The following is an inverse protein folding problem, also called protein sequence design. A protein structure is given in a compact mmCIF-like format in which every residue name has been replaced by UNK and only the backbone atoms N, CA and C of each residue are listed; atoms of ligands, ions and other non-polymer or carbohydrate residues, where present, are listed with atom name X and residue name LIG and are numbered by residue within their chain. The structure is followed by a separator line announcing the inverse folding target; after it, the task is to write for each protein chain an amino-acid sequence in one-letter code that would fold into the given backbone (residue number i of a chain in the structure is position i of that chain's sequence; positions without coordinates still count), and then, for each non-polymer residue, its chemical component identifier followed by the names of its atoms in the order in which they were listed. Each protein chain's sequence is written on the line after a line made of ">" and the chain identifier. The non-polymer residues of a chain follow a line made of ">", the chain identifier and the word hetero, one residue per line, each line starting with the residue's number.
data_IF_422110255478
#
_entry.id   IF_422110255478
#
_cell.length_a   1.000
_cell.length_b   1.000
_cell.length_c   1.000
_cell.angle_alpha   90.00
_cell.angle_beta   90.00
_cell.angle_gamma   90.00
#
_symmetry.space_group_name_H-M   'P 1'
#
loop_
_entity.id
_entity.type
_entity.pdbx_description
1 polymer ?
#
# COMPACT_ATOMS: atom_id res chain seq x y z
N UNK A 1 64.01 29.66 10.10
CA UNK A 1 63.03 30.31 11.02
C UNK A 1 61.84 29.20 10.96
N UNK A 2 60.82 28.64 11.70
CA UNK A 2 59.91 27.62 11.72
C UNK A 2 58.50 28.68 10.56
N UNK A 3 57.66 27.72 9.99
CA UNK A 3 55.78 27.97 10.21
C UNK A 3 55.63 26.79 9.57
N UNK A 4 54.87 25.80 9.66
CA UNK A 4 54.14 25.12 10.24
C UNK A 4 52.50 25.94 10.25
N UNK A 5 51.54 25.48 8.90
CA UNK A 5 50.28 25.36 9.59
C UNK A 5 49.22 24.38 8.65
N UNK A 6 49.36 23.62 8.84
CA UNK A 6 47.88 22.68 8.99
C UNK A 6 46.78 22.94 7.66
N UNK A 7 46.42 21.82 7.46
CA UNK A 7 45.03 21.94 6.46
C UNK A 7 43.89 22.30 7.11
N UNK A 8 42.81 22.71 6.49
CA UNK A 8 41.73 22.42 7.21
C UNK A 8 40.60 21.95 5.83
N UNK A 9 40.41 21.12 5.58
CA UNK A 9 38.92 20.87 5.14
C UNK A 9 37.81 20.86 5.76
N UNK A 10 36.60 21.83 5.97
CA UNK A 10 35.75 22.18 6.47
C UNK A 10 35.10 21.45 5.86
N UNK A 11 34.19 19.84 6.15
CA UNK A 11 33.04 19.34 5.52
C UNK A 11 32.33 20.02 6.61
N UNK A 12 31.65 20.59 5.46
CA UNK A 12 30.09 21.78 6.58
C UNK A 12 29.41 20.22 6.74
N UNK A 13 29.23 20.24 8.21
CA UNK A 13 27.99 19.99 8.52
C UNK A 13 26.52 19.45 7.24
N UNK A 14 26.27 18.09 7.38
CA UNK A 14 24.50 18.77 6.37
C UNK A 14 23.52 19.38 6.88
N UNK A 15 23.57 20.33 6.32
CA UNK A 15 21.68 21.55 6.42
C UNK A 15 21.09 20.56 7.17
N UNK A 16 20.67 20.64 8.26
CA UNK A 16 19.20 20.00 9.20
C UNK A 16 18.66 20.12 8.18
N UNK A 17 17.70 19.15 7.64
CA UNK A 17 16.38 19.03 6.64
C UNK A 17 15.09 19.90 7.44
N UNK A 18 14.47 21.06 6.71
CA UNK A 18 13.77 22.04 7.26
C UNK A 18 12.59 21.38 7.57
N UNK A 19 12.20 21.39 8.94
CA UNK A 19 11.32 20.08 9.14
C UNK A 19 9.52 20.82 9.16
N UNK A 20 9.38 21.86 8.76
CA UNK A 20 7.88 22.43 8.70
C UNK A 20 7.52 22.74 7.35
N UNK A 21 8.66 23.31 6.55
CA UNK A 21 8.74 23.70 5.14
C UNK A 21 9.24 22.88 4.44
N UNK A 22 9.11 22.68 2.86
CA UNK A 22 9.74 22.01 2.06
C UNK A 22 10.75 22.79 1.19
N UNK A 23 11.70 22.51 1.11
CA UNK A 23 13.06 23.18 0.19
C UNK A 23 12.32 23.52 -0.86
N UNK A 24 12.81 24.71 -1.76
CA UNK A 24 12.56 24.74 -2.89
C UNK A 24 12.73 24.01 -3.88
N UNK A 25 14.56 23.79 -3.59
CA UNK A 25 15.08 22.56 -4.21
C UNK A 25 14.88 21.20 -4.55
N UNK A 26 14.04 20.71 -3.84
CA UNK A 26 13.50 19.31 -3.50
C UNK A 26 12.18 18.79 -3.75
N UNK A 27 12.03 17.73 -4.40
CA UNK A 27 10.57 16.88 -4.47
C UNK A 27 10.31 16.91 -3.03
N UNK A 28 8.61 16.56 -3.07
CA UNK A 28 8.05 16.43 -1.84
C UNK A 28 8.39 15.22 -1.03
N UNK A 29 8.83 14.22 -2.07
CA UNK A 29 9.63 12.95 -1.67
C UNK A 29 10.42 12.53 -1.32
N UNK A 30 11.72 13.90 -1.94
CA UNK A 30 12.96 13.71 -1.41
C UNK A 30 12.80 14.68 0.17
N UNK A 31 11.88 15.32 -0.17
CA UNK A 31 12.29 16.24 1.32
C UNK A 31 11.45 15.13 2.59
N UNK A 32 10.21 14.58 2.08
CA UNK A 32 10.15 13.29 3.43
C UNK A 32 10.66 12.25 3.61
N UNK A 33 11.66 11.44 2.53
CA UNK A 33 12.70 10.44 2.82
C UNK A 33 13.81 11.12 3.67
N UNK A 34 14.70 12.55 3.40
CA UNK A 34 14.79 13.31 3.87
C UNK A 34 15.00 13.28 5.45
N UNK A 35 13.68 13.97 5.58
CA UNK A 35 13.51 13.85 7.33
C UNK A 35 13.16 12.46 7.80
N UNK A 36 12.74 11.28 7.16
CA UNK A 36 13.33 9.86 7.42
C UNK A 36 14.41 9.63 8.15
N UNK A 37 15.43 9.83 7.49
CA UNK A 37 16.69 9.96 7.10
C UNK A 37 17.62 10.42 8.50
N UNK A 38 16.96 11.53 8.88
CA UNK A 38 17.60 12.41 9.47
C UNK A 38 16.86 12.27 11.18
N UNK A 39 15.66 11.43 11.66
CA UNK A 39 14.80 11.41 12.27
C UNK A 39 15.23 10.12 13.05
N UNK A 40 15.55 9.50 11.50
CA UNK A 40 16.05 7.84 12.09
C UNK A 40 17.74 8.09 12.86
N UNK A 41 18.08 8.81 12.58
CA UNK A 41 19.43 8.55 13.19
C UNK A 41 19.48 9.11 14.38
N UNK A 42 18.58 10.06 14.66
CA UNK A 42 18.00 10.58 16.42
C UNK A 42 17.57 9.10 17.43
N UNK A 43 16.92 8.14 16.30
CA UNK A 43 16.29 7.18 17.61
C UNK A 43 17.45 5.96 17.70
N UNK A 44 16.98 5.80 19.44
CA UNK A 44 17.90 4.69 20.06
C UNK A 44 16.64 3.06 19.69
N UNK A 45 16.88 2.57 18.74
CA UNK A 45 16.26 1.22 18.26
C UNK A 45 17.08 0.23 18.52
N UNK A 46 16.92 -0.66 18.99
CA UNK A 46 17.32 -1.82 19.00
C UNK A 46 17.09 -2.89 17.90
N UNK A 47 17.84 -4.04 17.29
CA UNK A 47 17.45 -5.01 16.55
C UNK A 47 17.49 -6.47 17.05
N UNK A 48 17.23 -7.26 16.49
CA UNK A 48 17.70 -8.69 16.45
C UNK A 48 17.46 -9.10 15.18
N UNK A 49 18.35 -10.23 14.71
CA UNK A 49 18.58 -10.73 13.53
C UNK A 49 17.56 -11.69 13.51
N UNK A 50 16.44 -12.40 12.54
CA UNK A 50 15.66 -13.18 12.81
C UNK A 50 16.20 -14.16 11.62
N UNK A 51 16.93 -13.70 10.63
CA UNK A 51 17.42 -15.43 9.78
C UNK A 51 18.92 -15.08 9.90
N UNK A 52 19.86 -16.09 9.25
CA UNK A 52 21.09 -16.30 9.02
C UNK A 52 22.03 -15.56 8.53
N UNK A 53 21.42 -14.40 7.46
CA UNK A 53 22.18 -14.09 6.49
C UNK A 53 22.11 -12.56 7.12
N UNK A 54 24.09 -12.01 7.53
CA UNK A 54 24.15 -10.95 8.06
C UNK A 54 23.50 -9.30 7.96
N UNK A 55 23.35 -9.15 6.63
CA UNK A 55 22.77 -8.24 6.10
C UNK A 55 21.60 -8.13 5.22
N UNK A 56 21.27 -9.06 4.17
CA UNK A 56 19.99 -9.26 3.51
C UNK A 56 19.13 -10.38 3.93
N UNK A 57 18.51 -9.67 5.24
CA UNK A 57 17.92 -10.94 6.24
C UNK A 57 16.22 -10.20 6.95
N UNK A 58 16.09 -10.77 7.55
CA UNK A 58 14.44 -9.81 8.74
C UNK A 58 14.95 -9.39 9.89
N UNK A 59 14.60 -8.91 10.21
CA UNK A 59 14.64 -8.06 11.53
C UNK A 59 14.18 -7.66 12.58
N UNK A 60 13.95 -8.05 14.08
CA UNK A 60 13.06 -7.63 14.50
C UNK A 60 13.94 -6.11 15.36
N UNK A 61 12.92 -4.72 14.68
CA UNK A 61 13.24 -3.46 15.31
C UNK A 61 12.19 -3.24 16.43
N UNK A 62 13.39 -2.86 17.66
CA UNK A 62 12.22 -2.78 18.65
C UNK A 62 12.89 -1.15 18.92
N UNK A 63 11.36 -0.21 19.90
CA UNK A 63 11.49 1.07 20.13
C UNK A 63 11.47 0.33 21.57
N UNK A 64 12.92 0.74 22.45
CA UNK A 64 12.42 0.69 24.02
C UNK A 64 11.73 1.67 24.64
N UNK A 65 11.39 2.72 24.18
CA UNK A 65 10.44 3.45 24.70
C UNK A 65 9.18 3.09 24.78
N UNK A 66 8.56 2.88 23.94
CA UNK A 66 7.07 2.56 23.17
C UNK A 66 6.83 0.77 23.57
N UNK A 67 8.46 0.31 23.38
CA UNK A 67 8.68 -1.40 23.65
C UNK A 67 7.75 -1.95 22.42
N UNK A 68 7.53 -1.26 21.26
CA UNK A 68 6.92 -1.64 20.39
C UNK A 68 8.00 -2.93 19.05
N UNK A 69 7.59 -3.51 18.57
CA UNK A 69 8.63 -4.36 17.39
C UNK A 69 8.03 -4.34 16.53
N UNK A 70 9.00 -4.02 15.27
CA UNK A 70 8.33 -4.45 13.77
C UNK A 70 9.74 -5.17 13.05
N UNK A 71 8.77 -6.43 12.36
CA UNK A 71 9.13 -6.84 11.57
C UNK A 71 10.28 -5.58 10.48
N UNK A 72 11.61 -5.81 9.87
CA UNK A 72 12.06 -4.82 8.88
C UNK A 72 12.34 -5.80 8.08
N UNK A 73 12.54 -6.40 6.75
CA UNK A 73 13.19 -6.68 5.95
C UNK A 73 14.38 -6.30 5.19
N UNK A 74 15.62 -6.31 4.93
CA UNK A 74 16.40 -5.50 3.99
C UNK A 74 16.65 -6.54 2.89
N UNK A 75 16.39 -5.83 1.55
CA UNK A 75 16.81 -6.07 0.32
C UNK A 75 17.70 -5.68 -1.06
N UNK A 76 17.78 -4.45 -0.11
CA UNK A 76 18.69 -3.59 -1.03
C UNK A 76 19.12 -2.21 -0.17
N UNK A 77 19.43 -0.96 -1.13
CA UNK A 77 19.73 0.48 -0.79
C UNK A 77 18.57 1.16 -0.84
N UNK A 78 18.25 1.09 -2.21
CA UNK A 78 17.46 1.60 -3.10
C UNK A 78 16.02 1.75 -2.40
N UNK A 79 14.91 2.79 -2.58
CA UNK A 79 13.80 2.81 -1.98
C UNK A 79 12.35 1.82 -2.33
N UNK A 80 11.64 1.32 -1.82
CA UNK A 80 11.06 0.43 -2.10
C UNK A 80 11.69 -1.20 -2.26
N UNK A 81 12.50 -0.86 -2.29
CA UNK A 81 12.60 -2.68 -2.09
C UNK A 81 13.09 -3.39 -0.63
N UNK A 82 12.74 -3.01 0.45
CA UNK A 82 12.78 -2.81 1.45
C UNK A 82 11.06 -2.78 2.36
N UNK A 83 10.80 -3.67 3.39
CA UNK A 83 9.64 -4.04 3.78
C UNK A 83 9.57 -3.71 5.43
N UNK A 84 8.91 -3.02 5.74
CA UNK A 84 8.45 -2.61 7.55
C UNK A 84 6.82 -3.03 7.58
N UNK A 85 6.78 -3.60 8.77
CA UNK A 85 5.38 -3.76 9.23
C UNK A 85 4.94 -2.92 10.21
N UNK A 86 5.72 -1.41 10.22
CA UNK A 86 5.30 -0.26 11.30
C UNK A 86 4.32 0.80 10.37
N UNK A 87 2.96 0.84 10.90
CA UNK A 87 2.08 1.84 10.70
C UNK A 87 2.60 2.95 9.33
N UNK A 88 3.71 3.42 9.45
CA UNK A 88 4.36 4.77 8.73
C UNK A 88 4.36 4.05 7.06
N UNK A 89 5.25 2.85 7.51
CA UNK A 89 5.45 2.38 5.94
C UNK A 89 4.54 2.02 4.98
N UNK A 90 3.51 1.33 5.57
CA UNK A 90 2.42 0.68 5.27
C UNK A 90 1.52 1.59 5.13
N UNK A 91 1.62 2.76 5.36
CA UNK A 91 0.33 4.12 4.75
C UNK A 91 0.93 4.93 3.89
N UNK A 92 2.56 5.03 4.19
CA UNK A 92 3.25 6.24 3.22
C UNK A 92 3.68 5.57 1.43
N UNK A 93 3.77 6.72 0.92
CA UNK A 93 4.69 5.97 -1.02
C UNK A 93 5.63 6.18 -1.46
N UNK A 94 6.24 6.01 -0.01
CA UNK A 94 7.62 6.43 -0.48
C UNK A 94 8.80 5.18 0.04
N UNK A 95 8.16 4.26 -0.08
CA UNK A 95 9.12 2.85 0.23
C UNK A 95 10.21 2.81 1.04
N UNK A 96 10.27 3.40 2.03
CA UNK A 96 10.57 3.71 2.95
C UNK A 96 9.92 3.90 4.43
N UNK A 97 10.51 4.02 5.65
CA UNK A 97 10.31 3.91 6.91
C UNK A 97 11.37 4.68 8.09
N UNK A 98 11.54 5.26 9.20
CA UNK A 98 12.40 5.45 9.87
C UNK A 98 13.23 4.39 10.46
N UNK A 99 12.39 3.04 10.40
CA UNK A 99 12.62 2.09 10.79
C UNK A 99 14.00 1.12 9.89
N UNK A 100 13.53 1.21 8.54
CA UNK A 100 14.44 1.13 7.54
C UNK A 100 15.35 1.89 7.54
N UNK A 101 15.66 3.04 7.44
CA UNK A 101 16.69 3.87 7.29
C UNK A 101 17.51 3.79 8.32
N UNK A 102 17.10 3.58 9.56
CA UNK A 102 17.98 3.36 11.00
C UNK A 102 18.64 1.69 11.00
N UNK A 103 18.20 0.88 10.36
CA UNK A 103 18.59 -0.39 10.26
C UNK A 103 19.61 -0.60 9.11
N UNK A 104 19.72 0.36 7.96
CA UNK A 104 20.33 0.44 7.22
C UNK A 104 21.56 0.69 7.74
N UNK A 105 21.15 2.36 7.86
CA UNK A 105 22.27 3.07 8.23
C UNK A 105 23.32 2.30 9.34
N UNK A 106 23.07 1.16 10.45
CA UNK A 106 23.15 0.21 10.82
C UNK A 106 24.33 -1.13 10.05
N UNK A 107 24.10 -1.13 9.50
CA UNK A 107 24.38 -3.18 8.55
C UNK A 107 25.36 -2.24 7.89
N UNK A 108 24.83 -0.86 7.25
CA UNK A 108 26.21 -0.11 6.50
C UNK A 108 27.64 -0.44 7.06
N UNK A 109 27.64 -0.22 8.59
CA UNK A 109 28.84 -0.52 9.33
C UNK A 109 29.62 -1.99 9.72
N UNK A 110 28.53 -2.63 9.48
CA UNK A 110 29.40 -4.21 9.53
C UNK A 110 29.83 -4.43 8.42
N UNK A 111 30.94 -5.33 8.71
CA UNK A 111 32.54 -5.85 8.22
C UNK A 111 31.68 -6.66 6.90
N UNK A 112 31.87 -6.19 5.48
CA UNK A 112 31.54 -6.86 4.90
C UNK A 112 30.09 -6.60 4.18
N UNK A 113 29.48 -5.53 4.46
CA UNK A 113 28.48 -5.12 4.00
C UNK A 113 28.33 -4.01 2.97
N UNK A 114 29.85 -3.29 2.47
CA UNK A 114 29.67 -3.03 1.58
C UNK A 114 29.96 -3.76 0.32
N UNK A 115 30.58 -4.38 -0.17
CA UNK A 115 30.77 -5.89 -0.80
C UNK A 115 29.31 -6.42 -1.25
N UNK A 116 28.15 -6.71 0.12
CA UNK A 116 26.72 -7.22 -0.06
C UNK A 116 26.05 -6.50 -0.74
N UNK A 117 25.69 -5.09 -0.74
CA UNK A 117 25.00 -3.93 -0.93
C UNK A 117 25.37 -4.02 -2.32
N UNK A 118 26.70 -4.15 -2.87
CA UNK A 118 27.60 -4.23 -4.53
C UNK A 118 26.70 -5.33 -5.32
N UNK A 119 26.94 -6.44 -4.68
CA UNK A 119 26.57 -8.09 -5.06
C UNK A 119 25.15 -7.75 -5.36
N UNK A 120 24.43 -7.15 -4.81
CA UNK A 120 22.70 -7.06 -4.62
C UNK A 120 22.49 -8.24 -3.36
N UNK A 121 20.72 -8.35 -3.66
CA UNK A 121 20.08 -9.67 -3.31
C UNK A 121 19.70 -10.66 -3.88
N UNK A 122 20.46 -11.75 -3.93
CA UNK A 122 20.10 -12.79 -4.61
C UNK A 122 19.91 -13.92 -4.07
N UNK A 123 18.71 -14.43 -3.39
CA UNK A 123 18.37 -15.49 -2.37
C UNK A 123 18.41 -16.58 -3.36
N UNK A 124 19.00 -17.96 -2.88
CA UNK A 124 18.65 -19.20 -3.68
C UNK A 124 17.20 -19.03 -4.19
N UNK A 125 15.95 -19.11 -3.57
CA UNK A 125 14.60 -18.93 -3.40
C UNK A 125 14.62 -17.90 -4.09
N UNK A 126 13.35 -18.30 -4.83
CA UNK A 126 12.32 -16.56 -5.60
C UNK A 126 11.29 -16.27 -4.31
N UNK A 127 10.81 -14.66 -4.63
CA UNK A 127 9.77 -14.52 -4.02
C UNK A 127 8.98 -14.08 -4.74
N UNK A 128 7.59 -13.69 -4.58
CA UNK A 128 6.55 -12.76 -4.47
C UNK A 128 6.45 -12.05 -3.13
N UNK A 129 5.92 -10.80 -3.13
CA UNK A 129 6.31 -9.78 -2.80
C UNK A 129 5.44 -8.50 -2.93
N UNK A 130 4.96 -7.46 -1.89
CA UNK A 130 4.48 -6.30 -2.04
C UNK A 130 4.99 -5.14 -1.96
N UNK A 131 5.46 -4.67 -3.84
CA UNK A 131 6.28 -3.34 -3.74
C UNK A 131 5.73 -2.26 -3.41
N UNK A 132 5.77 -1.04 -2.26
CA UNK A 132 5.42 0.13 -1.79
C UNK A 132 5.85 0.65 -2.14
N UNK A 133 5.12 2.23 -2.72
CA UNK A 133 5.40 3.11 -3.60
C UNK A 133 3.99 4.09 -3.80
N UNK A 134 4.06 5.28 -4.72
CA UNK A 134 2.91 5.81 -5.16
C UNK A 134 1.61 5.12 -5.67
N UNK A 135 2.02 3.53 -6.01
CA UNK A 135 1.04 2.75 -6.62
C UNK A 135 1.91 1.38 -5.42
N UNK A 136 0.98 0.45 -4.82
CA UNK A 136 1.05 -0.74 -4.55
C UNK A 136 1.46 -1.62 -5.36
N UNK A 137 2.42 -2.37 -6.06
CA UNK A 137 2.03 -3.70 -7.04
C UNK A 137 3.12 -4.83 -6.31
N UNK A 138 1.96 -6.09 -6.66
CA UNK A 138 2.49 -7.41 -6.42
C UNK A 138 3.87 -7.81 -7.49
N UNK A 139 4.97 -8.45 -6.68
CA UNK A 139 6.11 -8.27 -7.56
C UNK A 139 6.80 -9.72 -7.24
N UNK A 140 7.35 -10.44 -8.49
CA UNK A 140 7.93 -11.12 -8.61
C UNK A 140 9.05 -11.09 -8.24
N UNK A 141 10.21 -11.61 -7.87
CA UNK A 141 11.67 -11.48 -8.24
C UNK A 141 12.22 -13.06 -7.76
N UNK A 142 13.04 -12.96 -8.99
CA UNK A 142 13.94 -14.43 -9.31
C UNK A 142 14.88 -14.43 -8.09
N UNK A 143 14.95 -15.73 -7.70
CA UNK A 143 15.92 -16.19 -7.11
C UNK A 143 17.41 -16.68 -7.75
N UNK A 144 18.35 -16.99 -7.02
CA UNK A 144 19.46 -17.47 -8.53
C UNK A 144 19.18 -18.64 -8.45
N UNK A 145 18.86 -19.76 -8.07
CA UNK A 145 18.63 -21.31 -8.19
C UNK A 145 17.28 -21.44 -8.96
N UNK A 146 16.40 -20.29 -9.69
CA UNK A 146 15.07 -20.67 -10.29
C UNK A 146 15.21 -21.51 -11.52
N UNK A 147 14.35 -22.69 -11.74
CA UNK A 147 14.63 -23.00 -12.98
C UNK A 147 14.38 -22.88 -13.78
N UNK A 148 14.88 -22.72 -15.26
CA UNK A 148 14.81 -21.91 -16.12
C UNK A 148 13.48 -22.38 -16.94
N UNK A 149 12.49 -23.90 -16.86
CA UNK A 149 11.22 -24.19 -16.90
C UNK A 149 10.42 -23.04 -16.02
N UNK A 150 10.65 -23.35 -14.81
CA UNK A 150 9.68 -22.48 -13.98
C UNK A 150 9.96 -20.86 -14.12
N UNK A 151 10.86 -19.81 -14.79
CA UNK A 151 11.24 -19.29 -15.03
C UNK A 151 9.96 -18.85 -16.45
N UNK A 152 9.97 -19.39 -17.20
CA UNK A 152 8.67 -19.57 -18.25
C UNK A 152 7.82 -19.42 -18.05
N UNK A 153 7.10 -20.58 -17.08
CA UNK A 153 6.17 -20.31 -16.50
C UNK A 153 5.27 -19.31 -15.71
N UNK A 154 6.31 -18.70 -14.94
CA UNK A 154 6.35 -17.43 -14.25
C UNK A 154 5.68 -16.47 -15.21
N UNK A 155 6.30 -16.36 -16.45
CA UNK A 155 6.30 -14.67 -17.60
C UNK A 155 4.47 -14.62 -17.83
N UNK A 156 3.69 -16.16 -17.73
CA UNK A 156 1.77 -16.04 -17.92
C UNK A 156 1.63 -15.03 -16.94
N UNK A 157 2.38 -14.96 -15.72
CA UNK A 157 1.57 -13.93 -14.23
C UNK A 157 2.23 -13.20 -13.97
N UNK A 158 3.57 -12.63 -14.62
CA UNK A 158 4.02 -11.38 -14.30
C UNK A 158 4.75 -11.29 -15.62
N UNK A 159 5.05 -9.77 -15.57
CA UNK A 159 5.24 -9.18 -16.53
C UNK A 159 7.30 -9.56 -16.79
N UNK A 160 7.67 -8.82 -17.26
CA UNK A 160 9.11 -8.71 -17.98
C UNK A 160 10.20 -7.85 -16.36
N UNK A 161 8.87 -6.84 -15.80
CA UNK A 161 9.71 -6.08 -14.73
C UNK A 161 9.16 -6.81 -13.28
N UNK A 162 8.73 -8.32 -13.87
CA UNK A 162 8.47 -8.87 -12.12
C UNK A 162 7.18 -8.24 -11.60
N UNK A 163 6.47 -7.95 -12.39
CA UNK A 163 4.97 -7.30 -11.82
C UNK A 163 3.92 -8.43 -12.15
N UNK A 164 2.67 -8.44 -11.31
CA UNK A 164 1.63 -8.90 -11.37
C UNK A 164 0.37 -8.64 -12.53
N UNK A 165 0.59 -9.90 -13.53
CA UNK A 165 -0.33 -8.82 -14.56
C UNK A 165 -1.88 -9.07 -14.14
N UNK A 166 -2.40 -8.14 -14.32
CA UNK A 166 -3.97 -7.74 -14.31
C UNK A 166 -4.71 -8.81 -14.52
N UNK A 167 -4.74 -9.30 -15.76
CA UNK A 167 -5.29 -10.70 -15.80
C UNK A 167 -5.22 -11.79 -15.03
N UNK A 168 -3.82 -12.09 -14.31
CA UNK A 168 -3.43 -13.31 -13.47
C UNK A 168 -3.57 -12.96 -12.28
N UNK A 169 -4.50 -11.72 -11.54
CA UNK A 169 -4.91 -11.22 -10.22
C UNK A 169 -5.94 -12.63 -10.13
N UNK A 170 -7.04 -12.76 -11.01
CA UNK A 170 -7.88 -13.86 -10.88
C UNK A 170 -7.41 -15.16 -10.32
N UNK A 171 -6.42 -15.24 -11.16
CA UNK A 171 -5.69 -17.03 -11.77
C UNK A 171 -4.74 -16.97 -11.16
N UNK A 172 -4.14 -16.24 -9.51
CA UNK A 172 -3.11 -16.47 -8.89
C UNK A 172 -3.22 -17.74 -8.13
N UNK A 173 -4.12 -18.73 -7.46
CA UNK A 173 -3.89 -20.07 -6.94
C UNK A 173 -3.47 -20.64 -8.03
N UNK A 174 -3.47 -20.26 -9.41
CA UNK A 174 -2.46 -21.23 -10.64
C UNK A 174 -1.69 -21.22 -10.30
N UNK A 175 -0.69 -20.30 -10.49
CA UNK A 175 0.65 -19.82 -10.06
C UNK A 175 1.14 -20.47 -8.43
N UNK A 176 0.28 -20.22 -7.31
CA UNK A 176 0.86 -20.83 -6.33
C UNK A 176 0.95 -22.49 -6.06
N UNK A 177 0.31 -23.05 -6.95
CA UNK A 177 0.09 -24.61 -7.67
C UNK A 177 1.20 -25.19 -8.50
N UNK A 178 1.65 -24.07 -9.21
CA UNK A 178 2.68 -24.26 -9.75
C UNK A 178 3.83 -23.98 -9.18
N UNK A 179 3.76 -23.18 -8.56
CA UNK A 179 5.33 -23.34 -7.36
C UNK A 179 5.67 -24.06 -6.69
N UNK A 180 4.17 -24.82 -6.05
CA UNK A 180 4.28 -25.62 -4.74
C UNK A 180 4.78 -27.06 -6.14
N UNK A 181 4.59 -27.10 -7.10
CA UNK A 181 5.24 -28.48 -8.12
C UNK A 181 6.54 -28.28 -8.60
N UNK A 182 6.86 -27.41 -8.51
CA UNK A 182 8.76 -26.86 -9.11
C UNK A 182 9.84 -26.85 -8.14
N UNK A 183 9.43 -27.88 -7.77
CA UNK A 183 10.87 -28.36 -6.10
C UNK A 183 11.30 -26.85 -6.09
N UNK A 184 11.41 -25.57 -6.83
CA UNK A 184 11.93 -24.39 -6.10
C UNK A 184 11.27 -23.47 -5.43
N UNK A 185 12.10 -23.62 -4.22
CA UNK A 185 11.61 -22.31 -3.40
C UNK A 185 10.95 -21.21 -3.70
N UNK A 186 9.35 -21.06 -3.34
CA UNK A 186 8.39 -19.38 -3.68
C UNK A 186 8.31 -19.07 -2.69
N UNK A 187 8.83 -18.22 -2.10
CA UNK A 187 8.08 -17.38 -0.99
C UNK A 187 7.29 -15.88 -1.10
N UNK A 188 5.54 -16.68 -0.94
CA UNK A 188 4.94 -15.35 -0.79
C UNK A 188 4.36 -14.92 0.41
N UNK A 189 4.67 -13.62 0.21
CA UNK A 189 4.57 -12.81 1.46
C UNK A 189 3.37 -12.37 2.07
N UNK A 190 2.75 -12.63 3.23
CA UNK A 190 1.29 -12.04 3.62
C UNK A 190 0.89 -10.99 2.97
N UNK A 191 1.37 -9.96 2.88
CA UNK A 191 0.90 -8.35 2.42
C UNK A 191 0.52 -8.64 1.20
N UNK A 192 1.67 -9.55 0.22
CA UNK A 192 1.65 -9.29 -1.53
C UNK A 192 -0.32 -10.48 -1.43
N UNK A 193 -0.12 -11.83 -0.21
CA UNK A 193 -1.31 -12.41 -0.70
C UNK A 193 -2.72 -11.45 -0.06
N UNK A 194 -2.48 -10.64 0.86
CA UNK A 194 -3.69 -9.72 1.09
C UNK A 194 -3.78 -8.41 0.13
N UNK A 195 -3.16 -8.08 -0.75
CA UNK A 195 -3.34 -7.31 -2.15
C UNK A 195 -4.01 -7.97 -2.91
N UNK A 196 -3.39 -9.13 -3.40
CA UNK A 196 -4.15 -9.86 -4.34
C UNK A 196 -5.47 -10.28 -4.20
N UNK A 197 -5.89 -10.57 -2.68
CA UNK A 197 -7.11 -10.87 -1.92
C UNK A 197 -7.90 -9.53 -2.77
N UNK A 198 -7.58 -8.57 -2.07
CA UNK A 198 -8.48 -7.26 -2.64
C UNK A 198 -8.64 -7.13 -3.43
N UNK A 199 -7.73 -6.94 -5.09
CA UNK A 199 -7.55 -7.16 -6.04
C UNK A 199 -8.68 -8.05 -6.77
N UNK A 200 -9.03 -9.28 -5.90
CA UNK A 200 -9.95 -9.94 -6.73
C UNK A 200 -11.05 -10.03 -6.26
N UNK A 201 -11.27 -8.99 -5.15
CA UNK A 201 -12.53 -8.70 -4.92
C UNK A 201 -13.10 -7.62 -5.11
N UNK A 202 -11.99 -6.63 -5.34
CA UNK A 202 -12.88 -5.18 -6.61
C UNK A 202 -12.97 -5.81 -7.36
N UNK A 203 -12.10 -6.91 -8.52
CA UNK A 203 -12.95 -7.35 -9.64
C UNK A 203 -14.32 -8.19 -9.85
N UNK A 204 -14.35 -8.42 -8.68
CA UNK A 204 -15.38 -9.36 -8.15
C UNK A 204 -16.85 -8.67 -8.46
N UNK A 205 -16.24 -7.64 -7.73
CA UNK A 205 -17.54 -6.35 -7.22
C UNK A 205 -17.77 -5.69 -8.00
N UNK A 206 -16.70 -5.06 -9.11
CA UNK A 206 -17.11 -4.05 -10.41
C UNK A 206 -17.85 -5.12 -11.40
N UNK A 207 -17.51 -6.70 -12.01
CA UNK A 207 -18.26 -7.36 -12.55
C UNK A 207 -19.56 -7.72 -12.57
N UNK A 208 -19.70 -7.60 -10.87
CA UNK A 208 -21.46 -7.70 -10.68
C UNK A 208 -21.70 -6.71 -10.80
N UNK A 209 -21.40 -5.30 -10.43
CA UNK A 209 -21.76 -4.40 -10.51
C UNK A 209 -21.87 -3.55 -11.84
N UNK A 210 -21.15 -3.99 -12.92
CA UNK A 210 -21.47 -4.14 -14.12
C UNK A 210 -22.13 -4.74 -14.64
N UNK A 211 -22.60 -6.37 -14.83
CA UNK A 211 -23.84 -7.09 -14.81
C UNK A 211 -25.03 -6.05 -14.72
N UNK A 212 -25.00 -5.91 -13.37
CA UNK A 212 -26.65 -5.20 -13.01
C UNK A 212 -26.82 -3.42 -13.63
N UNK A 213 -25.77 -3.05 -13.43
CA UNK A 213 -25.88 -1.15 -13.49
C UNK A 213 -25.51 -0.47 -14.89
N UNK A 214 -25.02 -1.60 -15.68
CA UNK A 214 -24.28 -1.44 -16.87
C UNK A 214 -24.89 -2.30 -17.75
N UNK A 215 -25.23 -1.54 -19.22
CA UNK A 215 -25.20 -2.31 -20.29
C UNK A 215 -24.87 -1.54 -21.96
N UNK A 216 -24.43 -1.83 -22.53
CA UNK A 216 -23.75 -1.66 -23.91
C UNK A 216 -22.93 0.02 -23.63
N UNK A 217 -22.19 -0.05 -22.51
CA UNK A 217 -21.76 1.38 -21.75
C UNK A 217 -22.99 2.22 -21.32
N UNK A 218 -24.28 2.12 -21.40
CA UNK A 218 -24.99 2.69 -20.75
C UNK A 218 -25.46 2.41 -19.01
N UNK A 219 -25.70 3.34 -18.27
CA UNK A 219 -25.98 3.59 -17.07
C UNK A 219 -27.71 2.98 -17.01
N UNK A 220 -27.95 1.54 -16.03
CA UNK A 220 -29.47 1.44 -16.05
C UNK A 220 -28.89 1.18 -14.68
N UNK A 221 -30.53 0.41 -14.24
CA UNK A 221 -30.52 -0.42 -12.65
C UNK A 221 -30.91 0.29 -11.67
N UNK A 222 -31.03 1.75 -11.72
CA UNK A 222 -32.30 2.91 -10.71
C UNK A 222 -33.24 2.64 -10.40
N UNK A 223 -33.92 1.77 -11.32
CA UNK A 223 -35.20 1.95 -11.21
C UNK A 223 -35.84 1.52 -9.85
N UNK A 224 -36.28 2.26 -8.75
CA UNK A 224 -36.68 1.70 -7.70
C UNK A 224 -35.31 0.92 -6.35
N UNK A 225 -34.36 1.72 -6.89
CA UNK A 225 -32.91 1.51 -5.96
C UNK A 225 -33.25 2.72 -4.47
N UNK A 226 -33.78 3.77 -5.05
CA UNK A 226 -34.13 4.65 -4.01
C UNK A 226 -35.66 4.76 -3.93
N UNK A 227 -36.06 5.32 -2.86
CA UNK A 227 -38.07 6.23 -3.14
C UNK A 227 -37.82 7.32 -3.97
N UNK A 228 -36.65 8.03 -4.30
CA UNK A 228 -36.82 8.81 -5.29
C UNK A 228 -35.70 8.76 -6.15
N UNK A 229 -36.39 9.29 -7.60
CA UNK A 229 -35.15 9.83 -8.67
C UNK A 229 -34.05 10.50 -8.32
N UNK A 230 -32.76 9.24 -8.87
CA UNK A 230 -31.98 10.44 -8.94
C UNK A 230 -31.35 11.09 -10.37
N UNK A 231 -30.71 12.27 -10.51
CA UNK A 231 -30.27 12.56 -11.62
C UNK A 231 -28.98 11.84 -12.51
N UNK A 232 -29.22 12.46 -13.39
CA UNK A 232 -27.84 11.68 -14.17
C UNK A 232 -26.51 11.64 -13.87
N UNK A 233 -25.64 12.84 -13.74
CA UNK A 233 -24.46 12.39 -12.91
C UNK A 233 -24.33 12.65 -11.56
N UNK A 234 -25.47 12.05 -10.90
CA UNK A 234 -26.21 11.54 -9.23
C UNK A 234 -25.88 10.13 -9.57
N UNK A 235 -25.97 9.52 -10.48
CA UNK A 235 -26.00 8.30 -10.79
C UNK A 235 -25.08 7.35 -11.09
N UNK A 236 -24.32 8.43 -12.40
CA UNK A 236 -22.49 8.22 -12.12
C UNK A 236 -21.34 8.27 -11.10
N UNK A 237 -22.31 9.47 -10.38
CA UNK A 237 -21.06 9.01 -8.86
C UNK A 237 -21.38 8.02 -7.99
N UNK A 238 -23.16 8.21 -7.86
CA UNK A 238 -22.96 6.67 -7.06
C UNK A 238 -22.05 5.12 -7.56
N UNK A 239 -22.76 5.04 -8.62
CA UNK A 239 -22.18 4.13 -9.72
C UNK A 239 -20.67 3.77 -10.00
N UNK A 240 -19.70 5.34 -9.71
CA UNK A 240 -18.82 5.24 -9.42
C UNK A 240 -17.86 4.91 -8.11
N UNK A 241 -18.50 5.54 -6.82
CA UNK A 241 -17.95 4.97 -5.57
C UNK A 241 -18.64 3.49 -5.25
N UNK A 242 -19.59 3.36 -5.77
CA UNK A 242 -19.79 1.93 -5.56
C UNK A 242 -19.02 0.61 -6.39
N UNK A 243 -18.38 0.95 -7.94
CA UNK A 243 -17.58 0.21 -8.56
C UNK A 243 -15.99 0.51 -7.69
N UNK A 244 -15.52 1.70 -6.96
CA UNK A 244 -14.45 2.21 -7.19
C UNK A 244 -14.13 1.53 -5.91
N UNK A 245 -15.07 1.67 -5.10
CA UNK A 245 -14.88 0.91 -3.30
C UNK A 245 -14.36 2.07 -2.23
N UNK A 246 -13.26 2.30 -2.84
CA UNK A 246 -12.75 3.34 -2.04
C UNK A 246 -12.25 4.88 -3.10
N UNK A 247 -13.18 6.15 -2.47
CA UNK A 247 -13.25 6.76 -3.18
C UNK A 247 -13.34 8.28 -2.60
N UNK A 248 -12.86 9.50 -3.47
CA UNK A 248 -13.31 10.36 -2.75
C UNK A 248 -14.64 11.14 -3.92
N UNK A 249 -15.68 11.54 -3.03
CA UNK A 249 -16.68 12.62 -3.85
C UNK A 249 -16.48 13.90 -3.63
N UNK A 250 -15.62 14.87 -4.28
CA UNK A 250 -15.59 15.70 -4.26
C UNK A 250 -16.35 16.86 -5.22
N UNK A 251 -17.43 16.59 -5.24
CA UNK A 251 -18.71 17.46 -6.82
C UNK A 251 -18.90 18.43 -5.15
N UNK A 252 -19.23 19.84 -5.78
CA UNK A 252 -19.93 21.11 -5.28
C UNK A 252 -20.63 21.10 -4.22
N UNK A 253 -20.87 21.74 -3.29
CA UNK A 253 -21.78 21.62 -2.40
C UNK A 253 -23.04 22.34 -3.17
N UNK A 254 -24.04 20.93 -2.25
CA UNK A 254 -25.63 21.13 -2.89
C UNK A 254 -25.99 20.02 -3.98
N UNK A 255 -24.65 19.50 -4.81
CA UNK A 255 -24.89 18.67 -6.04
C UNK A 255 -25.32 17.19 -5.09
N UNK A 256 -25.56 17.10 -4.11
CA UNK A 256 -26.18 15.74 -3.34
C UNK A 256 -25.20 14.78 -3.26
N UNK A 257 -24.27 15.15 -2.95
CA UNK A 257 -23.18 13.65 -2.09
C UNK A 257 -23.55 13.08 -1.41
N UNK A 258 -24.54 13.57 -0.54
CA UNK A 258 -25.06 12.38 0.67
C UNK A 258 -26.26 11.14 -0.21
N UNK A 259 -26.98 12.15 -0.66
CA UNK A 259 -27.83 10.89 -1.64
C UNK A 259 -26.98 10.07 -3.02
N UNK A 260 -25.97 10.22 -3.07
CA UNK A 260 -24.75 9.58 -4.08
C UNK A 260 -24.34 8.65 -3.28
N UNK A 261 -23.72 8.93 -2.22
CA UNK A 261 -23.42 7.66 -1.03
C UNK A 261 -24.25 6.83 -0.55
N UNK A 262 -25.59 7.26 -0.39
CA UNK A 262 -26.61 6.52 0.16
C UNK A 262 -27.24 5.33 -1.24
N UNK A 263 -26.71 6.04 -2.42
CA UNK A 263 -26.99 4.84 -3.35
C UNK A 263 -25.99 4.30 -3.77
N UNK A 264 -24.42 4.77 -3.45
CA UNK A 264 -23.64 3.86 -3.93
C UNK A 264 -23.62 2.55 -2.68
N UNK A 265 -23.98 3.04 -1.74
CA UNK A 265 -24.41 1.42 -0.59
C UNK A 265 -25.40 1.03 -0.88
N UNK A 266 -26.61 1.27 -1.45
CA UNK A 266 -27.62 0.45 -1.89
C UNK A 266 -27.21 -0.30 -3.45
N UNK A 267 -26.49 0.26 -3.94
CA UNK A 267 -25.10 -0.71 -5.30
C UNK A 267 -25.30 -1.34 -4.56
N UNK A 268 -23.98 -1.21 -3.50
CA UNK A 268 -23.24 -2.88 -2.62
C UNK A 268 -24.03 -3.42 -2.21
N UNK A 269 -25.08 -3.23 -1.14
CA UNK A 269 -25.93 -4.08 -0.96
C UNK A 269 -26.60 -4.82 -1.69
N UNK A 270 -27.24 -4.22 -2.92
CA UNK A 270 -27.90 -5.79 -3.83
C UNK A 270 -27.14 -6.42 -4.45
N UNK A 271 -25.92 -5.82 -5.20
CA UNK A 271 -25.00 -6.84 -5.91
C UNK A 271 -23.51 -7.46 -4.87
N UNK A 272 -23.14 -7.04 -3.91
CA UNK A 272 -22.07 -7.86 -3.31
C UNK A 272 -22.70 -7.76 -2.00
N UNK A 273 -23.73 -7.81 -1.35
CA UNK A 273 -24.53 -8.14 0.09
C UNK A 273 -24.04 -7.60 0.99
N UNK A 274 -23.90 -5.89 1.22
CA UNK A 274 -23.48 -5.07 2.04
C UNK A 274 -24.62 -4.92 3.30
N UNK A 275 -24.42 -5.43 4.55
CA UNK A 275 -25.62 -5.53 5.48
C UNK A 275 -25.22 -4.12 6.11
N UNK A 276 -23.99 -4.04 6.59
CA UNK A 276 -23.35 -3.01 7.95
C UNK A 276 -22.66 -2.27 7.27
N UNK A 277 -23.31 -0.52 7.74
CA UNK A 277 -22.35 0.64 6.70
C UNK A 277 -22.37 1.16 8.26
N UNK A 278 -20.99 2.05 8.45
CA UNK A 278 -20.37 2.71 9.64
C UNK A 278 -20.92 4.37 8.80
N UNK A 279 -21.63 4.89 9.35
CA UNK A 279 -21.45 6.89 8.75
C UNK A 279 -20.59 7.06 9.49
N UNK A 280 -19.68 7.66 9.39
CA UNK A 280 -18.67 9.05 10.22
C UNK A 280 -18.94 10.00 9.43
N UNK A 281 -19.70 11.22 10.56
CA UNK A 281 -20.22 12.51 10.06
C UNK A 281 -19.38 13.63 11.43
N UNK A 282 -19.63 14.99 11.02
CA UNK A 282 -19.77 15.86 12.56
C UNK A 282 -20.79 15.30 13.39
N UNK A 283 -20.92 16.07 14.77
CA UNK A 283 -21.98 15.72 15.54
C UNK A 283 -23.23 16.17 15.06
N UNK A 284 -22.88 17.76 14.36
CA UNK A 284 -24.40 18.26 13.77
C UNK A 284 -25.10 17.87 12.72
N UNK A 285 -24.24 17.02 12.13
CA UNK A 285 -25.18 16.06 10.83
C UNK A 285 -25.59 15.06 11.06
N UNK A 286 -24.94 14.12 12.42
CA UNK A 286 -25.68 13.12 12.74
C UNK A 286 -27.24 12.46 12.22
N UNK A 287 -28.20 13.29 12.91
CA UNK A 287 -29.43 13.57 12.67
C UNK A 287 -30.18 13.56 11.34
N UNK A 288 -29.67 14.95 10.71
CA UNK A 288 -29.73 14.83 9.24
C UNK A 288 -29.33 13.55 8.39
N UNK A 289 -28.39 12.69 8.49
CA UNK A 289 -28.01 11.51 8.05
C UNK A 289 -28.99 10.24 8.31
N UNK A 290 -29.46 10.75 9.59
CA UNK A 290 -30.87 9.42 9.80
C UNK A 290 -31.89 10.03 8.76
N UNK A 291 -32.05 11.36 9.20
CA UNK A 291 -33.50 11.48 8.41
C UNK A 291 -33.38 11.03 7.20
N UNK A 292 -32.20 11.35 6.05
CA UNK A 292 -31.84 11.25 4.85
C UNK A 292 -32.09 9.62 4.41
N UNK A 293 -31.64 9.07 4.99
CA UNK A 293 -31.35 7.21 4.97
C UNK A 293 -32.66 7.05 5.08
N UNK A 294 -33.64 7.31 6.10
CA UNK A 294 -35.00 6.91 6.21
C UNK A 294 -36.00 7.46 5.37
N UNK A 295 -35.65 8.36 4.54
CA UNK A 295 -36.28 9.71 3.23
C UNK A 295 -36.17 8.82 1.73
N UNK A 296 -34.98 8.67 1.70
CA UNK A 296 -34.39 8.10 0.71
C UNK A 296 -34.51 6.31 0.19
N UNK A 297 -34.69 5.54 1.86
CA UNK A 297 -34.26 4.18 1.82
C UNK A 297 -35.70 3.45 2.70
N UNK A 298 -35.69 2.32 2.66
CA UNK A 298 -36.52 1.49 3.60
C UNK A 298 -35.45 1.33 4.89
N UNK A 299 -34.11 1.83 4.84
CA UNK A 299 -33.44 0.89 5.68
C UNK A 299 -32.86 1.61 7.17
N UNK A 300 -32.97 1.28 8.29
CA UNK A 300 -32.96 1.59 9.28
C UNK A 300 -31.26 2.51 10.07
N UNK A 301 -31.76 4.13 10.36
CA UNK A 301 -30.16 3.94 10.88
C UNK A 301 -30.38 4.22 12.45
N UNK A 302 -29.52 3.92 13.15
CA UNK A 302 -29.03 3.92 14.35
C UNK A 302 -27.90 4.84 14.58
N UNK A 303 -28.00 6.48 14.88
CA UNK A 303 -27.46 7.31 15.73
C UNK A 303 -25.99 7.04 17.17
N UNK A 304 -25.50 7.26 17.30
CA UNK A 304 -24.63 6.51 17.97
C UNK A 304 -24.05 7.73 18.80
N UNK A 305 -24.12 8.45 20.17
CA UNK A 305 -24.37 9.23 20.98
C UNK A 305 -22.62 9.03 21.72
N UNK A 306 -21.89 10.21 22.30
CA UNK A 306 -21.01 10.54 22.37
C UNK A 306 -20.14 11.00 21.94
#
# INVERSE_FOLDING_TARGET
>A
MKKTTKRRKVKQAPKRTPRTRKPKEMSLEEWQVALRREYAREQKFQFNNLGEEPIFSEFAVTNPESRRTYRVAIRGEELGVNFCSCPDFSVNTLGTCKHIEWLLARLRRKRGAKGAFEEGFHPPYSEVYLEYGARRRVRFREGAECPPKFRREVERFFDEDGRLREKAVGEFERFQKLSSDSKHEVRVYDDALDFIARLRDDERRRKKIDKEFQSNGKIKGFNKLLKVNLYPYQRHGALFAATAGRCLLADDMGLGKTIQSIAAVEILARTVGVERVLVVCPSALKHQWAEEISRFTDRTARVIEG
#
